data_IF_434952357461
#
_entry.id   IF_434952357461
#
_cell.length_a   1.000
_cell.length_b   1.000
_cell.length_c   1.000
_cell.angle_alpha   90.00
_cell.angle_beta   90.00
_cell.angle_gamma   90.00
#
_symmetry.space_group_name_H-M   'P 1'
#
loop_
_entity.id
_entity.type
_entity.pdbx_description
1 polymer ?
#
# COMPACT_ATOMS: atom_id res chain seq x y z
N UNK A 1 -3.85 15.97 -13.39
CA UNK A 1 -2.88 14.60 -13.44
C UNK A 1 -2.91 14.49 -12.22
N UNK A 2 -3.56 12.85 -12.32
CA UNK A 2 -3.57 11.75 -10.95
C UNK A 2 -2.30 11.53 -11.08
N UNK A 3 -1.38 11.32 -10.01
CA UNK A 3 0.05 11.17 -10.07
C UNK A 3 0.14 9.82 -9.94
N UNK A 4 0.83 9.20 -11.29
CA UNK A 4 1.39 7.87 -10.96
C UNK A 4 1.91 7.12 -9.82
N UNK A 5 1.27 6.00 -9.08
CA UNK A 5 2.25 5.51 -8.14
C UNK A 5 4.08 5.18 -8.75
N UNK A 6 4.76 6.48 -7.80
CA UNK A 6 6.15 6.26 -8.30
C UNK A 6 6.93 5.14 -7.87
N UNK A 7 5.95 4.49 -5.87
CA UNK A 7 6.66 3.03 -6.38
C UNK A 7 5.00 2.61 -5.37
N UNK A 8 4.78 1.34 -6.61
CA UNK A 8 3.87 0.45 -5.70
C UNK A 8 4.79 -1.17 -5.70
N UNK A 9 4.74 -1.54 -3.76
CA UNK A 9 5.69 -2.47 -3.96
C UNK A 9 4.40 -3.30 -2.88
N UNK A 10 3.98 -4.42 -3.84
CA UNK A 10 3.32 -5.84 -3.03
C UNK A 10 4.10 -7.05 -2.36
N UNK A 11 3.94 -7.32 -1.05
CA UNK A 11 4.79 -8.45 -0.41
C UNK A 11 3.84 -9.24 -0.24
N UNK A 12 3.54 -10.77 -0.33
CA UNK A 12 3.14 -11.69 0.11
C UNK A 12 3.72 -12.02 1.18
N UNK A 13 3.37 -11.80 2.67
CA UNK A 13 4.85 -12.00 3.63
C UNK A 13 4.12 -13.69 4.06
N UNK A 14 2.60 -14.16 4.16
CA UNK A 14 2.55 -15.36 4.19
C UNK A 14 0.95 -15.46 2.83
N UNK A 15 1.14 -17.10 2.63
CA UNK A 15 -0.67 -17.53 1.90
C UNK A 15 -2.10 -16.63 2.99
N UNK A 16 -1.57 -16.00 4.34
CA UNK A 16 -2.50 -15.51 4.95
C UNK A 16 -2.66 -13.66 4.84
N UNK A 17 -1.62 -13.56 4.66
CA UNK A 17 -1.14 -11.82 5.07
C UNK A 17 -0.29 -11.62 3.62
N UNK A 18 -1.01 -10.13 3.19
CA UNK A 18 -0.31 -9.44 1.79
C UNK A 18 -0.31 -7.91 2.49
N UNK A 19 1.00 -7.47 2.20
CA UNK A 19 0.99 -5.72 2.21
C UNK A 19 1.22 -5.34 1.18
N UNK A 20 1.01 -4.25 0.49
CA UNK A 20 0.77 -3.70 0.07
C UNK A 20 1.67 -1.83 0.31
N UNK A 21 2.59 -1.85 0.15
CA UNK A 21 3.20 -0.37 0.26
C UNK A 21 3.14 0.35 -0.98
N UNK A 22 2.63 1.78 -1.23
CA UNK A 22 2.32 2.76 -2.17
C UNK A 22 3.11 4.40 -1.33
N UNK A 23 4.04 4.39 -2.83
CA UNK A 23 5.21 5.77 -1.88
C UNK A 23 4.36 6.57 -3.23
N UNK A 24 4.08 8.00 -2.94
CA UNK A 24 3.71 8.94 -3.46
C UNK A 24 4.93 10.46 -3.44
N UNK A 25 6.03 10.64 -4.38
CA UNK A 25 6.44 11.53 -3.79
C UNK A 25 5.82 12.46 -5.00
N UNK A 26 6.17 14.05 -4.34
CA UNK A 26 5.44 15.21 -5.18
C UNK A 26 6.91 15.98 -5.80
N UNK A 27 7.45 15.82 -6.43
CA UNK A 27 8.53 16.87 -6.50
C UNK A 27 8.47 18.43 -6.15
N UNK A 28 7.25 18.77 -6.73
CA UNK A 28 6.96 19.96 -7.15
C UNK A 28 6.35 20.55 -5.68
N UNK A 29 5.54 19.46 -4.83
CA UNK A 29 5.05 19.78 -3.39
C UNK A 29 5.06 19.02 -2.47
N UNK A 30 6.88 18.25 -1.84
CA UNK A 30 6.81 17.86 -0.85
C UNK A 30 6.19 17.54 0.38
N UNK A 31 5.21 18.30 1.12
CA UNK A 31 4.78 18.01 1.64
C UNK A 31 3.29 17.52 1.55
N UNK A 32 3.11 16.94 0.34
CA UNK A 32 1.88 16.37 -0.37
C UNK A 32 2.63 14.99 -0.62
N UNK A 33 3.49 14.56 -0.44
CA UNK A 33 4.48 13.39 -0.63
C UNK A 33 3.91 12.43 0.34
N UNK A 34 3.30 11.26 0.46
CA UNK A 34 2.75 10.26 1.62
C UNK A 34 3.54 8.90 0.85
N UNK A 35 3.55 8.13 2.23
CA UNK A 35 4.01 6.75 2.33
C UNK A 35 2.72 6.32 2.46
N UNK A 36 2.40 4.90 2.48
CA UNK A 36 0.99 4.16 2.68
C UNK A 36 1.06 3.05 2.48
N UNK A 37 1.27 2.29 3.89
CA UNK A 37 1.07 0.96 3.83
C UNK A 37 -0.52 -0.19 4.01
N UNK A 38 -0.62 -0.89 3.31
CA UNK A 38 -1.79 -1.63 3.34
C UNK A 38 -1.75 -3.13 4.02
N UNK A 39 -2.05 -3.05 4.62
CA UNK A 39 -2.41 -4.72 5.19
C UNK A 39 -3.27 -5.92 5.19
N UNK A 40 -3.12 -6.73 4.39
CA UNK A 40 -4.63 -7.39 4.17
C UNK A 40 -4.43 -8.58 4.38
N UNK A 41 -5.94 -9.58 5.16
CA UNK A 41 -5.45 -10.75 6.11
C UNK A 41 -6.66 -11.21 5.25
N UNK A 42 -6.23 -12.79 4.78
CA UNK A 42 -7.12 -13.60 3.90
C UNK A 42 -7.69 -14.54 5.23
N UNK A 43 -8.82 -14.74 5.75
CA UNK A 43 -9.96 -15.63 6.27
C UNK A 43 -10.95 -16.21 5.62
N UNK A 44 -11.08 -17.51 5.76
CA UNK A 44 -11.37 -18.21 5.31
C UNK A 44 -11.81 -17.99 3.83
N UNK A 45 -10.96 -17.99 2.89
CA UNK A 45 -10.54 -17.69 1.75
C UNK A 45 -10.42 -15.77 1.27
N UNK A 46 -11.20 -15.17 2.11
CA UNK A 46 -11.47 -13.50 1.16
C UNK A 46 -10.47 -13.07 1.93
N UNK A 47 -9.96 -12.32 1.42
CA UNK A 47 -9.27 -10.83 1.64
C UNK A 47 -9.71 -9.54 2.08
N UNK A 48 -9.47 -9.26 3.67
CA UNK A 48 -9.62 -8.07 4.60
C UNK A 48 -8.82 -6.86 4.30
N UNK A 49 -9.24 -5.51 4.42
CA UNK A 49 -7.89 -4.72 4.83
C UNK A 49 -8.05 -4.71 6.42
N UNK A 50 -6.86 -4.85 6.71
CA UNK A 50 -6.32 -5.22 8.75
C UNK A 50 -6.37 -3.79 9.28
N UNK A 51 -5.35 -3.31 8.18
CA UNK A 51 -4.64 -1.76 8.60
C UNK A 51 -4.19 -1.07 7.64
N UNK A 52 -4.57 0.13 7.64
CA UNK A 52 -4.15 0.95 6.87
C UNK A 52 -3.00 2.08 8.00
N UNK A 53 -1.75 2.05 7.38
CA UNK A 53 -0.34 3.41 8.33
C UNK A 53 0.07 3.99 7.44
#
# INVERSE_FOLDING_TARGET
>A
MVGSPEELKQKLHSGKELHIQYKRSNELAPENSYDLTLVFLKTKGKWSLSKQL
#
